data_IF_878089462403
#
_entry.id   IF_878089462403
#
_cell.length_a   1.000
_cell.length_b   1.000
_cell.length_c   1.000
_cell.angle_alpha   90.00
_cell.angle_beta   90.00
_cell.angle_gamma   90.00
#
_symmetry.space_group_name_H-M   'P 1'
#
loop_
_entity.id
_entity.type
_entity.pdbx_description
1 polymer ?
#
# COMPACT_ATOMS: atom_id res chain seq x y z
N UNK A 1 8.53 -10.15 6.01
CA UNK A 1 7.61 -9.69 5.13
C UNK A 1 8.44 -8.39 4.34
N UNK A 2 8.69 -8.49 2.98
CA UNK A 2 8.68 -7.55 2.36
C UNK A 2 7.54 -6.45 2.19
N UNK A 3 8.25 -5.03 1.91
CA UNK A 3 6.96 -3.93 2.19
C UNK A 3 5.83 -4.22 1.31
N UNK A 4 5.88 -4.71 -0.18
CA UNK A 4 4.91 -5.06 -0.79
C UNK A 4 3.99 -6.31 -0.03
N UNK A 5 4.56 -7.26 0.21
CA UNK A 5 3.77 -8.15 1.38
C UNK A 5 2.94 -7.92 2.86
N UNK A 6 3.23 -6.26 3.52
CA UNK A 6 3.46 -5.93 4.33
C UNK A 6 1.65 -4.83 3.90
N UNK A 7 1.88 -4.43 2.84
CA UNK A 7 0.85 -3.82 1.86
C UNK A 7 -0.53 -4.41 1.75
N UNK A 8 0.02 -5.04 1.04
CA UNK A 8 -0.88 -6.09 0.41
C UNK A 8 -1.66 -6.60 1.22
N UNK A 9 -1.14 -7.55 2.52
CA UNK A 9 -2.32 -7.78 3.64
C UNK A 9 -2.90 -7.09 4.39
N UNK A 10 -2.06 -5.84 4.78
CA UNK A 10 -2.33 -5.02 6.07
C UNK A 10 -3.22 -3.36 5.30
N UNK A 11 -3.12 -3.20 4.02
CA UNK A 11 -3.60 -2.11 3.36
C UNK A 11 -4.85 -2.35 2.58
N UNK A 12 -4.39 -3.57 1.70
CA UNK A 12 -5.39 -3.91 0.56
C UNK A 12 -6.18 -5.07 1.41
N UNK A 13 -6.00 -5.28 1.95
CA UNK A 13 -7.25 -6.85 2.84
C UNK A 13 -6.03 -8.07 1.80
N UNK A 14 -5.33 -7.94 1.24
CA UNK A 14 -5.01 -8.97 0.15
C UNK A 14 -4.52 -10.23 0.28
N UNK A 15 -4.93 -11.72 0.44
CA UNK A 15 -4.44 -12.77 0.44
C UNK A 15 -3.80 -13.65 -0.28
N UNK A 16 -2.56 -13.85 0.24
CA UNK A 16 -1.51 -14.71 -0.61
C UNK A 16 -1.92 -16.10 -0.95
N UNK A 17 -1.68 -15.78 -2.13
CA UNK A 17 -2.55 -17.21 -3.04
C UNK A 17 -1.39 -18.35 -3.34
N UNK A 18 -0.39 -17.52 -3.90
CA UNK A 18 0.77 -18.26 -4.01
C UNK A 18 2.23 -17.06 -4.36
N UNK A 19 3.03 -17.72 -4.58
CA UNK A 19 4.38 -16.84 -4.52
C UNK A 19 4.54 -15.10 -4.82
N UNK A 20 3.95 -15.29 -6.59
CA UNK A 20 3.50 -14.42 -7.51
C UNK A 20 1.95 -13.94 -7.46
N UNK A 21 1.04 -14.16 -6.74
CA UNK A 21 0.03 -13.87 -6.84
C UNK A 21 -0.86 -14.31 -5.37
N UNK A 22 -1.89 -12.45 -5.92
CA UNK A 22 -3.19 -12.10 -4.78
C UNK A 22 -4.31 -12.27 -4.99
N UNK A 23 -5.17 -12.69 -4.11
CA UNK A 23 -6.39 -12.78 -4.28
C UNK A 23 -6.86 -11.68 -3.11
N UNK A 24 -7.86 -10.89 -4.23
CA UNK A 24 -8.52 -9.87 -3.40
C UNK A 24 -10.21 -10.37 -3.30
N UNK A 25 -10.50 -10.51 -2.16
CA UNK A 25 -11.78 -11.38 -1.57
C UNK A 25 -12.79 -9.92 -1.81
N UNK A 26 -12.56 -8.68 -2.06
CA UNK A 26 -13.90 -7.92 -1.91
C UNK A 26 -14.48 -8.13 -3.43
N UNK A 27 -13.32 -7.86 -4.39
CA UNK A 27 -13.34 -8.03 -5.70
C UNK A 27 -13.13 -9.67 -6.33
N UNK A 28 -13.32 -10.71 -5.99
CA UNK A 28 -13.37 -12.49 -5.99
C UNK A 28 -12.18 -12.49 -7.39
N UNK A 29 -11.12 -11.57 -7.57
CA UNK A 29 -9.95 -11.60 -8.44
C UNK A 29 -8.77 -12.12 -7.95
N UNK A 30 -7.95 -12.57 -8.89
CA UNK A 30 -6.91 -12.24 -8.75
C UNK A 30 -5.69 -11.49 -9.20
N UNK A 31 -5.00 -10.73 -8.39
CA UNK A 31 -4.04 -9.95 -8.50
C UNK A 31 -2.40 -10.27 -9.11
N UNK A 32 -1.57 -9.85 -9.98
CA UNK A 32 -0.55 -10.43 -10.64
C UNK A 32 0.85 -8.97 -10.93
N UNK A 33 2.05 -9.69 -10.20
CA UNK A 33 2.98 -9.00 -10.55
C UNK A 33 3.00 -7.36 -9.98
N UNK A 34 2.22 -6.98 -8.76
CA UNK A 34 1.60 -6.44 -7.69
C UNK A 34 2.97 -5.71 -6.84
N UNK A 35 4.12 -4.92 -8.33
CA UNK A 35 5.35 -4.18 -7.90
C UNK A 35 4.60 -2.60 -7.75
N UNK A 36 4.35 -2.32 -6.59
CA UNK A 36 3.85 -0.36 -6.00
C UNK A 36 5.26 0.41 -6.33
N UNK A 37 6.15 -0.24 -5.33
CA UNK A 37 7.90 0.52 -5.58
C UNK A 37 8.06 1.16 -7.03
N UNK A 38 8.04 0.32 -8.07
CA UNK A 38 7.89 0.48 -9.35
C UNK A 38 6.97 0.95 -10.40
N UNK A 39 6.14 0.19 -10.06
CA UNK A 39 4.82 0.44 -10.73
C UNK A 39 3.93 1.65 -10.12
N UNK A 40 3.81 3.02 -11.05
CA UNK A 40 3.03 4.22 -10.17
C UNK A 40 1.28 3.75 -10.45
N UNK A 41 1.01 2.32 -11.12
CA UNK A 41 -0.90 2.21 -11.18
C UNK A 41 -0.95 1.52 -10.15
N UNK A 42 0.34 0.50 -10.25
CA UNK A 42 0.11 -0.67 -8.90
C UNK A 42 0.00 0.60 -7.21
N UNK A 43 0.89 1.56 -7.18
CA UNK A 43 1.04 2.41 -6.04
C UNK A 43 -0.63 3.09 -6.03
N UNK A 44 -0.75 4.20 -6.69
CA UNK A 44 -2.61 4.56 -6.96
C UNK A 44 -3.54 3.47 -6.00
N UNK A 45 -3.24 2.37 -6.40
CA UNK A 45 -4.08 1.35 -5.80
C UNK A 45 -4.20 1.57 -4.17
N UNK A 46 -3.00 1.55 -3.90
CA UNK A 46 -2.41 1.98 -1.99
C UNK A 46 -3.50 3.20 -1.63
N UNK A 47 -3.27 4.47 -2.41
CA UNK A 47 -3.67 5.80 -2.13
C UNK A 47 -4.85 5.63 -2.19
N UNK A 48 -5.51 4.70 -2.94
CA UNK A 48 -7.44 4.58 -3.19
C UNK A 48 -7.54 4.28 -2.10
N UNK A 49 -7.15 3.01 -1.53
CA UNK A 49 -7.67 2.05 -0.51
C UNK A 49 -7.69 3.37 0.73
N UNK A 50 -6.22 3.59 1.11
CA UNK A 50 -6.02 4.23 2.67
C UNK A 50 -7.57 5.76 2.30
N UNK A 51 -7.24 6.42 1.20
CA UNK A 51 -8.97 7.43 0.77
C UNK A 51 -9.74 6.34 1.75
N UNK A 52 -10.09 4.91 0.63
CA UNK A 52 -11.43 4.56 1.43
C UNK A 52 -11.83 4.68 3.19
N UNK A 53 -10.47 4.59 3.71
CA UNK A 53 -10.42 4.13 4.99
C UNK A 53 -10.10 5.55 5.90
N UNK A 54 -10.78 6.93 5.17
CA UNK A 54 -10.43 8.00 5.46
C UNK A 54 -9.11 8.99 5.91
N UNK A 55 -7.88 8.33 5.07
CA UNK A 55 -6.97 8.95 5.00
C UNK A 55 -6.82 10.16 4.10
N UNK A 56 -5.79 10.87 4.53
CA UNK A 56 -5.60 12.73 3.19
C UNK A 56 -4.39 11.89 2.84
N UNK A 57 -4.54 12.08 1.51
CA UNK A 57 -3.44 11.96 0.81
C UNK A 57 -2.72 13.13 -0.13
N UNK A 58 -1.51 13.68 0.48
CA UNK A 58 -0.82 14.78 -0.23
C UNK A 58 0.29 14.38 -0.83
N UNK A 59 0.91 14.94 -2.02
CA UNK A 59 2.40 14.83 -2.24
C UNK A 59 2.82 16.31 -2.52
N UNK A 60 3.58 16.30 -1.77
CA UNK A 60 4.91 17.41 -1.83
C UNK A 60 5.76 17.30 -3.11
N UNK A 61 5.76 17.40 -4.42
CA UNK A 61 6.14 16.82 -5.69
C UNK A 61 6.32 15.66 -6.22
N UNK A 62 7.22 15.26 -6.40
CA UNK A 62 7.46 14.03 -7.37
C UNK A 62 8.20 12.48 -6.33
N UNK A 63 9.06 13.53 -5.44
CA UNK A 63 9.76 12.81 -4.63
C UNK A 63 9.11 12.24 -2.88
N UNK A 64 8.35 13.18 -2.72
CA UNK A 64 7.41 12.93 -1.46
C UNK A 64 6.14 13.38 -0.76
N UNK A 65 5.43 11.92 -0.02
CA UNK A 65 3.98 11.98 -0.24
C UNK A 65 4.04 11.65 1.47
N UNK A 66 2.65 12.24 1.75
CA UNK A 66 2.48 11.91 2.98
C UNK A 66 1.06 11.88 3.14
N UNK A 67 0.50 10.47 3.58
CA UNK A 67 -0.77 9.94 4.10
C UNK A 67 -1.19 10.64 5.33
N UNK A 68 -2.06 11.44 5.81
CA UNK A 68 -2.39 12.03 7.07
C UNK A 68 -0.93 13.10 7.46
N UNK A 69 -0.30 12.68 8.57
CA UNK A 69 1.15 13.35 9.18
C UNK A 69 2.38 11.85 9.26
N UNK A 70 1.78 10.59 8.32
CA UNK A 70 2.82 9.68 8.22
C UNK A 70 3.41 10.04 6.27
N UNK A 71 4.66 10.26 6.60
CA UNK A 71 4.98 11.03 5.37
C UNK A 71 6.43 9.85 4.82
N UNK A 72 6.54 10.04 3.54
CA UNK A 72 8.21 9.36 3.43
C UNK A 72 8.35 10.06 2.11
N UNK A 73 9.58 9.85 1.37
CA UNK A 73 10.50 10.25 0.32
C UNK A 73 10.70 8.85 -0.60
N UNK A 74 11.01 9.25 -1.84
CA UNK A 74 11.42 8.13 -2.60
C UNK A 74 11.86 8.52 -3.55
N UNK A 75 12.88 7.97 -4.52
CA UNK A 75 13.28 7.95 -6.11
C UNK A 75 12.38 8.17 -7.03
N UNK A 76 11.11 7.55 -7.28
CA UNK A 76 9.63 7.81 -8.01
C UNK A 76 8.95 8.14 -6.56
N UNK A 77 7.53 8.95 -7.78
CA UNK A 77 6.20 9.17 -6.59
C UNK A 77 5.78 7.48 -6.21
N UNK A 78 5.76 5.99 -7.13
CA UNK A 78 5.60 5.41 -6.62
C UNK A 78 6.18 4.53 -5.68
N UNK A 79 7.74 4.82 -5.57
CA UNK A 79 8.41 4.36 -4.48
C UNK A 79 8.19 5.54 -3.10
N UNK A 80 7.90 6.25 -3.17
CA UNK A 80 7.06 7.70 -2.36
C UNK A 80 6.19 7.38 -1.76
N UNK A 81 5.21 6.47 -2.28
CA UNK A 81 3.40 6.62 -2.46
C UNK A 81 4.20 5.00 -1.19
N UNK A 82 4.74 4.48 -1.73
CA UNK A 82 5.12 2.60 -1.07
C UNK A 82 5.33 2.94 0.35
N UNK A 83 6.82 3.46 0.78
CA UNK A 83 7.36 4.34 1.37
C UNK A 83 6.27 4.37 2.51
N UNK A 84 5.89 5.75 2.05
CA UNK A 84 4.90 6.12 2.93
C UNK A 84 3.52 4.89 3.75
N UNK A 85 2.86 4.13 2.59
CA UNK A 85 2.12 3.26 3.08
C UNK A 85 2.65 2.63 3.69
N UNK A 86 4.03 2.05 3.54
CA UNK A 86 4.41 0.84 4.10
C UNK A 86 5.19 1.28 5.93
N UNK A 87 5.58 2.51 5.69
CA UNK A 87 5.44 3.30 7.61
C UNK A 87 4.33 2.98 8.51
N UNK A 88 2.88 3.60 7.22
CA UNK A 88 1.51 3.34 7.96
C UNK A 88 1.76 1.74 8.55
N UNK A 89 1.58 0.93 7.73
CA UNK A 89 1.41 -0.40 8.27
C UNK A 89 2.37 -1.25 8.69
N UNK A 90 3.56 -0.84 8.80
CA UNK A 90 4.16 -1.54 9.71
C UNK A 90 4.52 -1.17 11.45
N UNK A 91 4.18 0.66 11.21
CA UNK A 91 3.81 0.96 12.54
C UNK A 91 2.87 0.84 13.54
N UNK A 92 1.38 0.27 12.60
CA UNK A 92 0.80 0.02 13.13
C UNK A 92 0.24 -1.15 13.94
N UNK A 93 0.50 -1.14 15.78
CA UNK A 93 -0.14 -2.03 16.31
C UNK A 93 -1.27 -2.88 15.68
N UNK A 94 -1.28 -3.68 14.83
CA UNK A 94 -2.68 -3.72 14.29
C UNK A 94 -3.88 -4.16 15.35
N UNK A 95 -5.05 -3.55 15.39
CA UNK A 95 -6.27 -3.97 16.00
C UNK A 95 -6.72 -5.53 15.44
N UNK A 96 -6.87 -6.33 16.52
CA UNK A 96 -7.09 -7.87 16.34
C UNK A 96 -7.99 -8.55 15.49
N UNK A 97 -8.92 -7.02 15.36
CA UNK A 97 -9.98 -7.44 14.49
C UNK A 97 -9.74 -7.31 12.77
N UNK A 98 -8.65 -7.56 12.44
CA UNK A 98 -7.64 -7.85 10.85
C UNK A 98 -7.32 -9.12 10.80
N UNK A 99 -7.54 -9.94 11.27
CA UNK A 99 -7.36 -11.67 11.95
C UNK A 99 -8.50 -12.55 11.49
#
# INVERSE_FOLDING_TARGET
MNKTEVIARRILGWKLNRYDRWYDAEKEEFIYDFEPVENLEHALLIVQRLKSFGYTYSAAGEHEVCFNDVCASGKSLAQAITNAAFLLADNSTIDEGWL
#
